data_IF_301245196453
#
_entry.id   IF_301245196453
#
_cell.length_a   1.000
_cell.length_b   1.000
_cell.length_c   1.000
_cell.angle_alpha   90.00
_cell.angle_beta   90.00
_cell.angle_gamma   90.00
#
_symmetry.space_group_name_H-M   'P 1'
#
loop_
_entity.id
_entity.type
_entity.pdbx_description
1 polymer ?
#
# COMPACT_ATOMS: atom_id res chain seq x y z
N UNK A 1 -2.47 -24.19 -25.18
CA UNK A 1 -2.73 -22.85 -25.17
C UNK A 1 -1.91 -22.20 -26.57
N UNK A 2 -2.37 -21.70 -27.56
CA UNK A 2 -1.52 -21.32 -28.61
C UNK A 2 -1.03 -20.03 -27.89
N UNK A 3 0.22 -20.08 -29.23
CA UNK A 3 1.45 -18.71 -28.88
C UNK A 3 0.61 -17.23 -28.84
N UNK A 4 -0.38 -17.33 -30.48
CA UNK A 4 -0.95 -16.42 -30.25
C UNK A 4 -2.02 -15.94 -29.04
N UNK A 5 -2.61 -16.80 -28.22
CA UNK A 5 -3.42 -16.25 -27.35
C UNK A 5 -2.36 -15.96 -25.93
N UNK A 6 -1.37 -16.20 -26.63
CA UNK A 6 -0.64 -15.92 -25.05
C UNK A 6 -0.36 -14.36 -25.68
N UNK A 7 0.14 -13.93 -26.59
CA UNK A 7 0.88 -12.86 -26.95
C UNK A 7 -0.39 -11.85 -26.63
N UNK A 8 -1.81 -12.23 -27.15
CA UNK A 8 -3.09 -11.41 -26.79
C UNK A 8 -3.83 -11.19 -25.55
N UNK A 9 -2.96 -12.32 -24.67
CA UNK A 9 -3.26 -12.10 -22.93
C UNK A 9 -2.43 -11.04 -22.91
N UNK A 10 -0.76 -10.88 -22.70
CA UNK A 10 0.17 -9.78 -22.78
C UNK A 10 -0.48 -8.55 -22.95
N UNK A 11 -0.85 -8.69 -24.62
CA UNK A 11 -1.04 -6.81 -24.90
C UNK A 11 -2.09 -6.28 -24.58
N UNK A 12 -3.42 -7.21 -23.91
CA UNK A 12 -4.20 -6.72 -22.91
C UNK A 12 -4.28 -6.77 -21.80
N UNK A 13 -3.23 -7.17 -20.96
CA UNK A 13 -3.29 -6.83 -20.05
C UNK A 13 -2.22 -5.80 -19.73
N UNK A 14 -1.05 -5.66 -20.86
CA UNK A 14 -0.34 -4.54 -20.85
C UNK A 14 -1.50 -2.81 -21.17
N UNK A 15 -2.22 -2.99 -21.78
CA UNK A 15 -3.20 -2.22 -22.11
C UNK A 15 -3.73 -1.65 -21.16
N UNK A 16 -4.59 -2.63 -20.07
CA UNK A 16 -5.43 -2.69 -19.03
C UNK A 16 -4.46 -1.73 -17.73
N UNK A 17 -3.11 -2.28 -17.99
CA UNK A 17 -2.45 -1.40 -16.68
C UNK A 17 -1.56 -0.34 -17.15
N UNK A 18 -1.66 0.33 -18.61
CA UNK A 18 -1.56 1.65 -18.53
C UNK A 18 -2.74 2.68 -18.80
N UNK A 19 -4.19 1.93 -19.18
CA UNK A 19 -5.28 2.91 -18.72
C UNK A 19 -5.74 2.88 -17.26
N UNK A 20 -5.10 2.13 -16.39
CA UNK A 20 -5.26 2.01 -14.72
C UNK A 20 -4.35 3.02 -14.76
N UNK A 21 -2.93 2.86 -15.04
CA UNK A 21 -2.26 4.16 -14.90
C UNK A 21 -2.29 5.59 -14.75
N UNK A 22 -3.00 5.60 -16.39
CA UNK A 22 -3.89 7.04 -16.54
C UNK A 22 -5.01 7.97 -16.31
N UNK A 23 -5.55 6.76 -15.61
CA UNK A 23 -7.18 6.93 -14.76
C UNK A 23 -6.31 7.60 -13.68
N UNK A 24 -5.54 6.61 -12.85
CA UNK A 24 -5.29 6.72 -11.34
C UNK A 24 -4.61 8.23 -11.45
N UNK A 25 -3.73 8.39 -12.60
CA UNK A 25 -2.86 9.75 -12.55
C UNK A 25 -3.99 11.16 -12.69
N UNK A 26 -4.89 10.86 -13.56
CA UNK A 26 -5.79 12.17 -13.97
C UNK A 26 -7.30 12.44 -12.81
N UNK A 27 -7.62 11.30 -11.99
CA UNK A 27 -8.11 11.39 -10.95
C UNK A 27 -7.07 11.98 -9.84
N UNK A 28 -6.03 11.70 -9.40
CA UNK A 28 -5.31 11.71 -8.08
C UNK A 28 -5.21 13.59 -7.98
N UNK A 29 -4.97 13.99 -9.66
CA UNK A 29 -4.61 15.59 -9.89
C UNK A 29 -5.64 16.16 -9.33
N UNK A 30 -6.60 15.69 -9.92
CA UNK A 30 -8.03 16.27 -9.70
C UNK A 30 -8.40 16.14 -8.13
N UNK A 31 -8.11 15.44 -7.31
CA UNK A 31 -8.92 15.23 -6.19
C UNK A 31 -7.54 15.84 -5.34
N UNK A 32 -6.44 15.85 -5.51
CA UNK A 32 -5.35 16.43 -5.01
C UNK A 32 -5.87 18.44 -5.09
N UNK A 33 -6.76 19.05 -5.58
CA UNK A 33 -7.11 20.14 -5.93
C UNK A 33 -8.09 20.77 -5.21
N UNK A 34 -9.01 19.44 -5.32
CA UNK A 34 -10.38 19.89 -4.58
C UNK A 34 -10.25 19.50 -3.00
N UNK A 35 -9.06 18.33 -2.47
CA UNK A 35 -8.91 18.54 -0.93
C UNK A 35 -8.01 19.51 -0.74
N UNK A 36 -7.27 20.35 -1.02
CA UNK A 36 -7.07 21.13 -0.99
C UNK A 36 -7.77 22.95 -0.83
N UNK A 37 -8.72 22.84 -1.87
CA UNK A 37 -9.74 23.52 -1.73
C UNK A 37 -10.81 23.41 -0.52
N UNK A 38 -10.72 21.85 -0.47
CA UNK A 38 -11.72 21.82 1.06
C UNK A 38 -11.21 22.33 2.71
N UNK A 39 -10.25 21.39 2.58
CA UNK A 39 -9.47 21.87 3.86
C UNK A 39 -8.63 22.87 3.98
N UNK A 40 -8.37 23.84 2.80
CA UNK A 40 -7.26 24.78 2.95
C UNK A 40 -5.86 24.82 2.84
N UNK A 41 -5.22 25.96 2.52
CA UNK A 41 -3.67 25.81 2.80
C UNK A 41 -3.36 24.85 3.80
N UNK A 42 -3.56 25.29 4.88
CA UNK A 42 -2.88 25.22 6.53
C UNK A 42 -2.88 23.80 6.42
N UNK A 43 -4.23 23.60 6.31
CA UNK A 43 -5.11 22.12 6.95
C UNK A 43 -4.04 20.67 5.88
N UNK A 44 -4.39 21.24 4.60
CA UNK A 44 -3.41 20.90 3.39
C UNK A 44 -1.90 20.17 4.37
N UNK A 45 -1.41 21.12 4.07
CA UNK A 45 0.22 21.15 4.76
C UNK A 45 0.04 20.07 6.18
N UNK A 46 -0.65 20.54 6.95
CA UNK A 46 -0.39 19.65 8.42
C UNK A 46 -0.73 17.89 7.67
N UNK A 47 -1.54 17.76 6.92
CA UNK A 47 -1.91 16.75 6.62
C UNK A 47 -0.33 16.27 5.56
N UNK A 48 -0.16 16.65 4.68
CA UNK A 48 1.39 16.50 3.99
C UNK A 48 2.46 16.53 4.60
N UNK A 49 2.73 16.94 5.82
CA UNK A 49 4.01 16.79 6.28
C UNK A 49 3.62 15.23 7.26
N UNK A 50 2.47 15.08 8.16
CA UNK A 50 2.06 14.12 8.51
C UNK A 50 2.30 12.55 7.63
N UNK A 51 1.81 12.81 6.55
CA UNK A 51 1.92 11.72 5.44
C UNK A 51 3.07 11.60 4.97
N UNK A 52 4.42 12.50 4.77
CA UNK A 52 5.30 12.68 4.72
C UNK A 52 6.40 11.60 5.60
N UNK A 53 6.50 12.07 7.05
CA UNK A 53 6.86 11.11 8.09
C UNK A 53 6.41 9.96 7.66
N UNK A 54 5.60 9.71 7.53
CA UNK A 54 4.44 8.09 7.56
C UNK A 54 5.36 7.37 5.83
N UNK A 55 5.35 8.07 4.81
CA UNK A 55 5.71 7.59 4.16
C UNK A 55 7.38 7.41 4.04
N UNK A 56 7.78 8.08 4.97
CA UNK A 56 9.49 7.74 5.21
C UNK A 56 9.92 6.81 5.56
N UNK A 57 8.82 5.99 6.72
CA UNK A 57 8.82 4.57 6.84
C UNK A 57 8.08 3.52 6.16
N UNK A 58 7.77 4.19 4.71
CA UNK A 58 7.23 2.80 4.04
C UNK A 58 8.38 2.42 2.75
N UNK A 59 9.36 2.82 2.76
CA UNK A 59 10.68 2.59 1.76
C UNK A 59 11.37 1.49 1.92
N UNK A 60 10.92 0.22 3.38
CA UNK A 60 10.81 -0.47 3.39
C UNK A 60 10.05 -1.56 2.55
N UNK A 61 8.96 -1.52 2.52
CA UNK A 61 7.88 -1.65 1.79
C UNK A 61 7.79 -2.03 0.56
N UNK A 62 8.64 -1.25 -0.02
CA UNK A 62 8.97 -1.10 -1.78
C UNK A 62 9.74 -2.26 -2.05
N UNK A 63 10.96 -2.46 -1.22
CA UNK A 63 11.56 -3.51 -1.80
C UNK A 63 11.14 -5.18 -1.24
N UNK A 64 10.58 -5.07 0.49
CA UNK A 64 10.09 -6.64 0.60
C UNK A 64 8.75 -6.34 -0.75
N UNK A 65 8.44 -5.84 -1.79
CA UNK A 65 7.52 -6.13 -2.63
C UNK A 65 8.26 -6.49 -4.02
N UNK A 66 9.08 -6.26 -4.33
CA UNK A 66 10.36 -6.44 -5.09
C UNK A 66 10.77 -7.75 -5.10
N UNK A 67 11.19 -8.41 -3.88
CA UNK A 67 11.44 -9.38 -3.17
C UNK A 67 10.58 -10.25 -3.56
N UNK A 68 9.22 -10.52 -3.04
CA UNK A 68 8.37 -10.92 -3.09
C UNK A 68 7.28 -11.39 -4.67
N UNK A 69 7.52 -10.41 -5.18
CA UNK A 69 7.32 -10.39 -6.70
C UNK A 69 8.19 -11.69 -7.51
N UNK A 70 9.46 -11.55 -7.19
CA UNK A 70 10.35 -11.98 -8.04
C UNK A 70 10.24 -13.82 -7.29
N UNK A 71 10.30 -13.98 -6.07
CA UNK A 71 10.34 -15.55 -5.72
C UNK A 71 8.71 -15.92 -5.55
N UNK A 72 7.87 -14.62 -5.68
CA UNK A 72 6.06 -15.64 -6.20
C UNK A 72 6.60 -16.32 -7.75
N UNK A 73 7.06 -15.39 -8.52
CA UNK A 73 7.23 -15.55 -9.81
C UNK A 73 7.83 -16.76 -10.74
N UNK A 74 8.98 -17.01 -9.88
CA UNK A 74 9.68 -17.92 -9.80
C UNK A 74 8.91 -19.31 -9.70
N UNK A 75 9.03 -19.49 -7.94
CA UNK A 75 8.15 -20.65 -7.61
C UNK A 75 6.84 -20.84 -8.05
N UNK A 76 6.06 -19.96 -9.01
CA UNK A 76 4.52 -20.11 -9.93
C UNK A 76 5.31 -20.86 -11.22
N UNK A 77 6.50 -20.31 -11.89
CA UNK A 77 6.54 -20.85 -13.24
C UNK A 77 7.09 -22.19 -12.95
N UNK A 78 7.67 -22.76 -11.82
CA UNK A 78 8.41 -23.92 -11.65
C UNK A 78 7.03 -24.49 -11.02
N UNK A 79 5.98 -24.61 -11.17
CA UNK A 79 4.38 -24.99 -10.76
C UNK A 79 4.40 -25.74 -9.86
N UNK A 80 5.54 -25.50 -8.66
CA UNK A 80 5.08 -25.89 -7.32
C UNK A 80 4.30 -25.25 -6.06
N UNK A 81 3.55 -25.86 -5.95
CA UNK A 81 2.01 -25.21 -5.33
C UNK A 81 2.45 -25.22 -3.86
N UNK A 82 3.41 -25.99 -3.35
CA UNK A 82 3.78 -25.92 -1.81
C UNK A 82 5.07 -25.17 -1.32
N UNK A 83 5.81 -24.83 -2.65
CA UNK A 83 6.86 -24.24 -2.65
C UNK A 83 6.30 -22.46 -2.66
N UNK A 84 5.60 -22.78 -3.42
CA UNK A 84 4.74 -21.19 -3.50
C UNK A 84 4.13 -20.72 -2.88
N UNK A 85 3.27 -21.29 -1.91
CA UNK A 85 2.53 -21.72 -0.43
C UNK A 85 3.53 -21.08 0.72
N UNK A 86 4.35 -21.63 0.53
CA UNK A 86 5.68 -21.22 1.66
C UNK A 86 6.20 -20.51 1.64
N UNK A 87 6.42 -19.64 0.17
CA UNK A 87 6.92 -18.06 -0.22
C UNK A 87 5.85 -17.32 0.04
N UNK A 88 4.43 -17.51 -0.14
CA UNK A 88 3.37 -16.66 0.35
C UNK A 88 3.30 -16.39 2.04
N UNK A 89 3.29 -17.17 3.24
CA UNK A 89 3.59 -17.55 4.42
C UNK A 89 4.54 -16.65 5.12
N UNK A 90 5.86 -17.29 4.60
CA UNK A 90 6.72 -16.00 4.96
C UNK A 90 7.30 -14.78 4.19
N UNK A 91 6.15 -14.31 3.18
CA UNK A 91 6.12 -12.83 2.98
C UNK A 91 5.47 -12.48 3.65
N UNK A 92 3.98 -13.08 3.83
CA UNK A 92 3.03 -11.79 4.92
C UNK A 92 3.59 -12.37 6.45
N UNK A 93 4.67 -13.01 6.40
CA UNK A 93 5.19 -13.08 7.90
C UNK A 93 5.75 -12.00 8.18
N UNK A 94 6.82 -11.51 6.90
CA UNK A 94 7.57 -10.26 6.45
C UNK A 94 6.73 -9.43 6.96
N UNK A 95 6.25 -8.82 5.95
CA UNK A 95 5.29 -7.65 5.99
C UNK A 95 4.59 -7.60 7.57
N UNK A 96 3.97 -8.56 8.24
CA UNK A 96 3.73 -8.46 9.94
C UNK A 96 4.68 -7.88 10.58
N UNK A 97 5.86 -8.51 10.53
CA UNK A 97 7.12 -7.95 11.41
C UNK A 97 7.15 -6.64 10.86
N UNK A 98 7.40 -6.46 9.97
CA UNK A 98 7.23 -4.73 9.15
C UNK A 98 6.51 -3.74 9.86
N UNK A 99 5.16 -4.23 9.95
CA UNK A 99 3.98 -3.47 10.29
C UNK A 99 4.29 -3.34 11.30
N UNK A 100 4.29 -4.05 12.23
CA UNK A 100 5.17 -3.63 14.08
C UNK A 100 5.97 -2.74 13.61
N UNK A 101 7.07 -3.08 13.04
CA UNK A 101 8.50 -2.29 13.40
C UNK A 101 7.55 -1.05 13.20
N UNK A 102 6.88 -0.54 12.09
CA UNK A 102 6.76 0.85 11.67
C UNK A 102 5.69 1.26 12.88
N UNK A 103 4.98 0.48 13.57
CA UNK A 103 3.83 1.18 14.60
C UNK A 103 4.68 1.90 15.76
N UNK A 104 5.68 0.67 15.79
CA UNK A 104 6.94 0.90 16.87
C UNK A 104 7.44 2.44 16.80
N UNK A 105 8.28 2.00 15.24
CA UNK A 105 9.34 3.55 15.74
C UNK A 105 8.08 5.01 14.86
N UNK A 106 6.74 4.74 14.61
CA UNK A 106 5.37 5.63 14.70
C UNK A 106 5.09 6.07 15.89
N UNK A 107 4.99 5.30 16.62
CA UNK A 107 4.48 5.89 18.22
C UNK A 107 5.63 6.27 19.19
N UNK A 108 6.94 5.95 19.07
CA UNK A 108 7.99 6.41 19.82
C UNK A 108 8.71 7.17 18.93
N UNK A 109 9.37 7.66 17.73
CA UNK A 109 10.05 8.17 17.29
C UNK A 109 9.13 8.88 16.64
N UNK A 110 8.34 9.08 15.76
CA UNK A 110 7.26 9.43 14.83
C UNK A 110 6.84 10.85 16.10
N UNK A 111 6.01 9.95 17.32
CA UNK A 111 4.69 11.11 17.98
C UNK A 111 5.90 12.16 18.82
N UNK A 112 6.96 11.56 18.85
CA UNK A 112 8.14 12.67 19.29
C UNK A 112 8.27 13.47 18.62
N UNK A 113 8.55 13.05 17.72
CA UNK A 113 9.51 14.12 16.76
C UNK A 113 8.07 15.33 15.83
N UNK A 114 6.73 14.96 16.00
CA UNK A 114 5.65 15.50 15.78
C UNK A 114 4.99 16.55 16.24
N UNK A 115 5.19 15.95 18.17
CA UNK A 115 4.57 17.00 19.10
C UNK A 115 5.92 17.74 19.69
N UNK A 116 7.22 17.44 19.32
CA UNK A 116 8.48 18.31 19.68
C UNK A 116 9.20 19.28 19.30
N UNK A 117 9.42 18.68 17.59
CA UNK A 117 10.42 19.28 16.38
C UNK A 117 8.96 20.44 15.18
N UNK A 118 7.59 20.01 15.48
CA UNK A 118 6.89 20.47 14.52
C UNK A 118 5.87 21.72 15.25
N UNK A 119 5.67 22.69 14.66
CA UNK A 119 5.58 24.02 14.44
C UNK A 119 4.10 23.53 14.51
N UNK A 120 3.08 23.55 15.17
CA UNK A 120 2.34 23.28 15.20
C UNK A 120 1.30 24.30 15.89
N UNK A 121 -0.01 24.88 15.36
CA UNK A 121 -0.49 25.45 16.42
C UNK A 121 -1.77 24.72 17.00
N UNK A 122 -1.15 25.21 18.61
CA UNK A 122 -1.65 24.50 19.47
C UNK A 122 -3.18 23.90 19.51
N UNK A 123 -3.94 24.72 18.87
CA UNK A 123 -5.81 24.26 18.73
C UNK A 123 -5.46 23.26 17.52
N UNK A 124 -4.59 23.17 17.10
CA UNK A 124 -4.42 21.97 15.52
C UNK A 124 -4.16 20.64 15.59
N UNK A 125 -2.75 20.20 17.25
CA UNK A 125 -2.53 19.39 17.99
C UNK A 125 -3.17 18.47 17.83
N UNK A 126 -4.20 18.50 18.37
CA UNK A 126 -5.27 17.24 18.31
C UNK A 126 -5.53 16.55 17.03
N UNK A 127 -6.05 17.45 16.30
CA UNK A 127 -6.30 16.55 14.94
C UNK A 127 -5.30 16.24 13.83
N UNK A 128 -4.33 16.78 14.37
CA UNK A 128 -3.20 16.38 13.87
C UNK A 128 -2.75 15.12 14.22
N UNK A 129 -2.40 14.55 15.36
CA UNK A 129 -2.38 13.41 16.69
C UNK A 129 -3.43 12.09 15.32
N UNK A 130 -4.31 12.64 15.72
CA UNK A 130 -5.06 11.90 14.73
C UNK A 130 -5.20 11.59 13.49
N UNK A 131 -4.94 12.06 12.83
CA UNK A 131 -4.57 12.20 11.54
C UNK A 131 -2.81 11.29 11.33
N UNK A 132 -2.45 11.38 12.18
CA UNK A 132 -1.04 10.96 11.95
C UNK A 132 -1.18 9.45 12.40
N UNK A 133 -2.12 8.67 13.72
CA UNK A 133 -2.78 7.29 13.44
C UNK A 133 -3.63 6.98 12.49
N UNK A 134 -4.26 7.53 12.29
CA UNK A 134 -4.24 7.32 11.11
C UNK A 134 -4.23 6.57 9.83
N UNK A 135 -2.87 7.53 9.46
CA UNK A 135 -1.77 7.50 8.71
C UNK A 135 -0.93 5.95 8.68
N UNK A 136 -0.96 6.07 10.10
CA UNK A 136 -0.43 4.69 10.22
C UNK A 136 -1.05 3.46 10.11
N UNK A 137 -2.23 3.30 10.28
CA UNK A 137 -3.09 2.42 10.12
C UNK A 137 -3.22 1.95 8.09
N UNK A 138 -3.63 3.46 8.09
CA UNK A 138 -3.54 3.34 6.25
C UNK A 138 -2.37 2.34 5.85
N UNK A 139 -1.27 2.76 6.59
CA UNK A 139 -0.03 1.81 6.18
C UNK A 139 0.41 0.58 6.40
N UNK A 140 -0.49 0.71 7.84
CA UNK A 140 -0.02 -0.72 7.66
C UNK A 140 -1.00 -1.40 7.19
N UNK A 141 -2.39 -1.04 6.84
CA UNK A 141 -3.45 -1.93 5.53
C UNK A 141 -2.43 -2.87 4.70
N UNK A 142 -1.94 -0.95 3.68
CA UNK A 142 -1.26 -1.56 2.13
C UNK A 142 -0.26 -2.15 2.20
N UNK A 143 0.97 -2.54 3.55
CA UNK A 143 1.48 -3.54 3.78
C UNK A 143 0.83 -4.56 3.69
N UNK A 144 -0.06 -5.30 4.55
CA UNK A 144 -0.70 -6.29 4.96
C UNK A 144 -1.40 -6.62 3.36
N UNK A 145 -1.79 -6.11 2.73
CA UNK A 145 -2.06 -6.15 1.32
C UNK A 145 -1.48 -6.44 0.38
N UNK A 146 -0.26 -5.76 0.05
CA UNK A 146 1.04 -6.18 -0.58
C UNK A 146 1.48 -7.79 -1.23
N UNK A 147 1.08 -8.49 0.01
CA UNK A 147 1.62 -10.19 -0.67
C UNK A 147 0.30 -10.56 -1.42
N UNK A 148 -0.91 -10.20 -1.34
CA UNK A 148 -2.35 -10.57 -1.71
C UNK A 148 -2.25 -9.66 -3.21
N UNK A 149 -1.91 -8.51 -3.99
CA UNK A 149 -1.64 -7.80 -4.52
C UNK A 149 -0.41 -8.48 -5.40
N UNK A 150 0.66 -8.86 -5.27
CA UNK A 150 1.31 -9.89 -5.73
C UNK A 150 1.41 -11.41 -5.64
N UNK A 151 0.28 -11.82 -5.52
CA UNK A 151 -0.34 -13.35 -5.69
C UNK A 151 -1.29 -12.98 -6.92
N UNK A 152 -2.03 -12.18 -7.02
CA UNK A 152 -2.77 -11.81 -8.43
C UNK A 152 -2.20 -11.33 -8.98
N UNK A 153 -1.09 -10.24 -9.00
CA UNK A 153 0.15 -9.99 -10.25
C UNK A 153 0.48 -11.55 -10.74
N UNK A 154 1.13 -12.57 -10.08
CA UNK A 154 1.40 -13.46 -10.56
C UNK A 154 0.78 -14.39 -11.34
N UNK A 155 -0.57 -14.46 -10.60
CA UNK A 155 -1.03 -15.44 -11.13
C UNK A 155 -2.10 -14.88 -12.54
N UNK A 156 -1.16 -13.53 -12.88
CA UNK A 156 -1.37 -12.90 -14.46
C UNK A 156 -3.19 -12.35 -14.50
N UNK A 157 -3.83 -12.31 -13.41
CA UNK A 157 -5.36 -11.37 -12.88
C UNK A 157 -5.05 -10.26 -12.75
N UNK A 158 -4.15 -9.55 -14.29
CA UNK A 158 -4.44 -8.25 -14.35
C UNK A 158 -5.42 -6.98 -14.03
N UNK A 159 -6.46 -7.93 -15.03
CA UNK A 159 -7.61 -7.07 -14.96
C UNK A 159 -8.24 -7.04 -14.04
N UNK A 160 -8.46 -8.07 -13.13
CA UNK A 160 -9.42 -7.49 -11.53
C UNK A 160 -8.02 -6.37 -10.56
N UNK A 161 -6.23 -6.66 -10.84
CA UNK A 161 -5.93 -5.53 -10.40
C UNK A 161 -5.97 -4.35 -10.73
N UNK A 162 -6.20 -3.88 -11.99
CA UNK A 162 -6.30 -2.79 -12.71
C UNK A 162 -7.84 -2.10 -12.07
N UNK A 163 -8.39 -2.82 -12.07
CA UNK A 163 -10.20 -2.45 -11.11
C UNK A 163 -10.34 -2.11 -10.24
N UNK A 164 -9.79 -2.89 -9.27
CA UNK A 164 -9.49 -2.55 -7.73
C UNK A 164 -8.69 -1.08 -7.61
N UNK A 165 -7.64 -1.18 -8.39
CA UNK A 165 -6.58 0.20 -7.98
C UNK A 165 -7.68 1.33 -8.88
N UNK A 166 -8.35 1.61 -9.77
CA UNK A 166 -9.08 2.24 -10.15
C UNK A 166 -10.16 2.45 -8.98
N UNK A 167 -10.84 1.70 -8.69
CA UNK A 167 -11.64 1.70 -7.61
C UNK A 167 -11.28 2.49 -6.36
N UNK A 168 -10.48 2.21 -6.14
CA UNK A 168 -9.16 2.77 -4.86
C UNK A 168 -9.07 4.75 -4.76
N UNK A 169 -9.16 5.00 -6.33
CA UNK A 169 -8.85 5.90 -6.62
C UNK A 169 -10.55 7.04 -6.66
N UNK A 170 -11.08 6.03 -7.33
CA UNK A 170 -12.29 6.55 -7.47
C UNK A 170 -13.42 6.90 -6.07
N UNK A 171 -13.64 5.55 -5.15
CA UNK A 171 -13.83 6.13 -3.46
C UNK A 171 -13.11 6.98 -2.88
N UNK A 172 -11.52 6.95 -3.25
CA UNK A 172 -11.05 8.52 -2.78
C UNK A 172 -11.65 10.01 -3.09
N UNK A 173 -11.97 9.76 -4.37
CA UNK A 173 -12.25 10.92 -4.94
C UNK A 173 -13.85 11.15 -4.39
N UNK A 174 -14.58 10.06 -4.28
CA UNK A 174 -16.24 10.16 -3.42
C UNK A 174 -15.79 10.63 -2.32
N UNK A 175 -15.01 10.36 -1.33
CA UNK A 175 -14.67 10.68 0.36
C UNK A 175 -14.54 12.10 0.06
N UNK A 176 -13.85 12.82 -0.66
CA UNK A 176 -13.83 13.93 -1.04
C UNK A 176 -15.44 14.82 -1.30
N UNK A 177 -16.18 14.09 -2.03
CA UNK A 177 -17.52 15.08 -1.95
C UNK A 177 -18.31 15.02 -1.09
N UNK A 178 -17.75 13.61 0.05
CA UNK A 178 -18.26 13.69 1.34
C UNK A 178 -18.11 14.63 2.25
N UNK A 179 -16.86 15.18 2.03
CA UNK A 179 -16.21 16.14 2.80
C UNK A 179 -16.89 17.19 3.02
N UNK A 180 -17.12 17.42 1.71
CA UNK A 180 -17.83 19.16 1.74
C UNK A 180 -19.22 19.12 2.37
N UNK A 181 -19.88 18.08 2.84
CA UNK A 181 -21.43 17.96 3.55
C UNK A 181 -21.04 17.64 4.63
N UNK A 182 -19.62 17.43 5.18
CA UNK A 182 -19.49 17.05 6.50
C UNK A 182 -19.05 18.32 7.62
N UNK A 183 -19.88 18.67 9.21
CA UNK A 183 -19.80 19.39 9.87
C UNK A 183 -18.60 19.26 10.82
N UNK A 184 -17.83 18.37 10.70
CA UNK A 184 -17.38 17.51 11.79
C UNK A 184 -15.46 18.09 11.13
N UNK A 185 -14.57 18.44 11.78
CA UNK A 185 -13.71 19.05 11.68
C UNK A 185 -12.85 17.51 10.65
N UNK A 186 -12.34 18.89 9.46
CA UNK A 186 -12.37 18.35 8.29
C UNK A 186 -11.49 17.02 7.98
N UNK A 187 -10.35 17.53 8.60
CA UNK A 187 -8.81 17.22 8.80
C UNK A 187 -8.96 16.01 8.89
N UNK A 188 -9.29 15.56 10.10
CA UNK A 188 -9.55 14.28 10.99
C UNK A 188 -10.85 13.73 10.01
N UNK A 189 -11.92 14.11 9.19
CA UNK A 189 -12.86 13.59 8.42
C UNK A 189 -11.99 13.12 7.57
N UNK A 190 -11.43 13.68 6.62
CA UNK A 190 -10.45 13.21 5.62
C UNK A 190 -9.39 11.56 5.72
N UNK A 191 -8.65 12.30 6.77
CA UNK A 191 -7.75 10.61 7.43
C UNK A 191 -8.93 9.69 7.75
N UNK A 192 -9.81 9.68 8.58
CA UNK A 192 -10.54 8.61 8.66
C UNK A 192 -11.74 8.21 7.67
N UNK A 193 -12.03 9.06 6.37
CA UNK A 193 -12.22 8.69 5.31
C UNK A 193 -11.45 7.48 4.26
N UNK A 194 -10.40 7.95 4.59
CA UNK A 194 -8.99 7.35 3.38
C UNK A 194 -8.51 6.11 4.42
N UNK A 195 -8.84 6.39 5.67
CA UNK A 195 -8.57 4.87 6.09
C UNK A 195 -9.71 3.61 6.29
N UNK A 196 -10.94 4.40 6.05
CA UNK A 196 -12.56 3.10 5.94
C UNK A 196 -11.84 3.05 4.29
N UNK A 197 -11.62 3.54 3.15
CA UNK A 197 -11.81 3.33 1.76
C UNK A 197 -10.30 2.01 1.72
N UNK A 198 -9.05 2.59 2.81
CA UNK A 198 -8.19 1.62 2.50
C UNK A 198 -8.53 -0.34 2.89
N UNK A 199 -9.06 -0.14 4.45
CA UNK A 199 -10.09 -1.36 4.77
C UNK A 199 -10.98 -2.04 3.84
N UNK A 200 -11.91 -1.31 3.54
CA UNK A 200 -12.52 -1.61 1.80
C UNK A 200 -11.81 -1.96 1.15
N UNK A 201 -11.20 -1.31 0.18
CA UNK A 201 -9.99 -2.42 -0.58
C UNK A 201 -9.66 -3.48 -0.29
N UNK A 202 -8.94 -3.30 0.78
CA UNK A 202 -8.00 -4.43 1.90
C UNK A 202 -9.17 -5.94 1.86
N UNK A 203 -10.09 -5.29 2.22
CA UNK A 203 -11.29 -6.79 2.43
C UNK A 203 -11.47 -7.68 1.02
N UNK A 204 -11.99 -6.65 0.08
CA UNK A 204 -11.92 -6.89 -1.39
C UNK A 204 -10.99 -7.50 -1.72
N UNK A 205 -9.78 -7.49 -1.82
CA UNK A 205 -8.80 -7.68 -2.39
C UNK A 205 -8.01 -9.22 -1.66
N UNK A 206 -8.57 -8.97 0.01
CA UNK A 206 -7.89 -10.23 0.47
C UNK A 206 -9.32 -11.45 0.06
N UNK A 207 -10.27 -11.12 -0.13
CA UNK A 207 -12.02 -11.85 -0.16
C UNK A 207 -11.74 -12.55 -1.55
N UNK A 208 -11.45 -11.94 -2.36
CA UNK A 208 -11.07 -12.29 -4.12
C UNK A 208 -9.56 -13.23 -3.58
N UNK A 209 -8.76 -12.84 -3.50
CA UNK A 209 -7.26 -13.54 -3.14
C UNK A 209 -7.87 -14.82 -2.64
N UNK A 210 -7.91 -15.57 -1.50
CA UNK A 210 -8.72 -16.00 -0.57
C UNK A 210 -9.52 -17.14 -1.34
N UNK A 211 -10.71 -16.55 -1.96
CA UNK A 211 -11.33 -17.27 -2.83
C UNK A 211 -10.67 -18.03 -4.46
N UNK A 212 -9.90 -17.33 -4.78
CA UNK A 212 -9.55 -17.66 -6.45
C UNK A 212 -8.21 -18.68 -6.12
N UNK A 213 -7.44 -18.09 -4.80
CA UNK A 213 -5.88 -18.88 -5.05
C UNK A 213 -6.27 -19.33 -3.34
N UNK A 214 -5.86 -21.09 -3.65
CA UNK A 214 -5.47 -21.48 -2.30
C UNK A 214 -3.97 -21.28 -1.64
N UNK A 215 -3.47 -20.64 -2.43
CA UNK A 215 -2.08 -20.40 -1.80
C UNK A 215 -1.98 -19.10 -0.52
N UNK A 216 -3.33 -18.45 -0.92
CA UNK A 216 -3.58 -17.22 -0.32
C UNK A 216 -3.83 -17.30 1.22
N UNK A 217 -4.35 -18.46 1.63
CA UNK A 217 -4.75 -19.12 2.87
C UNK A 217 -3.32 -19.09 3.94
N UNK A 218 -3.05 -17.82 4.85
CA UNK A 218 -2.30 -17.57 5.55
C UNK A 218 -2.21 -18.35 6.45
N UNK A 219 -0.74 -19.66 7.18
CA UNK A 219 -0.46 -19.89 7.97
C UNK A 219 0.54 -19.06 8.38
N UNK A 220 1.03 -18.98 10.08
CA UNK A 220 2.22 -18.11 10.52
C UNK A 220 3.55 -19.78 10.00
N UNK A 221 4.71 -19.31 8.84
CA UNK A 221 5.61 -19.83 8.86
C UNK A 221 7.35 -19.16 9.21
N UNK A 222 7.80 -19.83 9.98
CA UNK A 222 9.33 -19.71 10.38
C UNK A 222 9.97 -20.11 9.99
N UNK A 223 9.90 -20.25 8.00
CA UNK A 223 11.23 -20.80 7.49
C UNK A 223 12.29 -19.76 7.51
N UNK A 224 13.35 -19.96 8.76
CA UNK A 224 14.67 -19.05 8.54
C UNK A 224 15.60 -18.63 7.35
N UNK A 225 15.42 -19.92 6.62
CA UNK A 225 16.83 -19.45 5.54
C UNK A 225 15.88 -18.70 4.55
N UNK A 226 14.04 -19.17 4.25
CA UNK A 226 13.80 -18.33 3.50
C UNK A 226 13.96 -16.86 3.66
N UNK A 227 13.21 -16.63 4.89
CA UNK A 227 13.33 -15.51 5.89
C UNK A 227 14.33 -14.39 5.50
N UNK A 228 15.33 -15.27 5.88
CA UNK A 228 16.93 -14.73 5.54
C UNK A 228 17.16 -14.05 4.02
N UNK A 229 16.85 -15.23 3.29
CA UNK A 229 16.94 -15.15 2.19
C UNK A 229 15.91 -13.87 1.30
N UNK A 230 14.87 -13.82 1.80
CA UNK A 230 14.00 -12.36 0.93
C UNK A 230 14.46 -11.11 1.78
N UNK A 231 14.67 -11.09 3.21
CA UNK A 231 14.90 -10.39 4.01
C UNK A 231 16.66 -9.60 3.34
N UNK A 232 17.30 -10.56 3.60
CA UNK A 232 18.89 -10.07 2.41
C UNK A 232 18.46 -9.42 1.27
N UNK A 233 18.17 -9.98 0.19
CA UNK A 233 17.43 -9.53 -1.09
C UNK A 233 16.84 -8.21 -0.99
N UNK A 234 15.84 -8.04 0.02
CA UNK A 234 15.02 -6.46 -0.03
C UNK A 234 15.56 -5.83 0.55
N UNK A 235 17.01 -6.08 2.01
CA UNK A 235 17.78 -5.13 2.02
C UNK A 235 18.96 -4.46 0.67
N UNK A 236 19.15 -5.48 -0.37
CA UNK A 236 19.90 -5.35 -0.81
C UNK A 236 19.31 -4.25 -2.03
N UNK A 237 18.11 -4.79 -2.49
CA UNK A 237 17.34 -3.71 -3.56
C UNK A 237 16.90 -2.16 -2.47
N UNK A 238 16.81 -2.19 -1.17
CA UNK A 238 16.94 -0.79 -0.37
C UNK A 238 17.99 -0.04 -0.78
N UNK A 239 19.22 -0.80 -0.40
CA UNK A 239 20.51 -0.01 -0.79
C UNK A 239 20.73 0.36 -2.63
N UNK A 240 20.05 -0.11 -3.01
CA UNK A 240 19.90 -0.15 -4.35
C UNK A 240 18.97 1.21 -4.80
N UNK A 241 17.79 1.44 -4.09
CA UNK A 241 16.72 2.01 -4.26
C UNK A 241 17.35 3.53 -3.92
N UNK A 242 18.20 3.01 -2.72
CA UNK A 242 18.62 4.45 -2.10
C UNK A 242 19.44 5.53 -2.94
N UNK A 243 20.29 4.36 -3.49
CA UNK A 243 21.57 5.21 -4.30
C UNK A 243 21.11 6.29 -5.61
N UNK A 244 19.65 5.83 -5.89
CA UNK A 244 19.16 6.17 -7.41
C UNK A 244 18.45 7.49 -6.94
N UNK A 245 18.01 7.59 -5.86
CA UNK A 245 17.68 9.20 -5.03
C UNK A 245 18.53 9.89 -4.30
N UNK A 246 19.62 9.54 -4.97
CA UNK A 246 20.87 10.27 -4.34
C UNK A 246 21.75 10.63 -5.82
N UNK A 247 21.30 10.65 -6.73
CA UNK A 247 21.87 10.97 -8.22
C UNK A 247 20.84 11.92 -8.60
#
# INVERSE_FOLDING_TARGET
>A
MTELEHKRRIAKNTAALYVRMLVRLAVTLYTSRIVLDILGVDDFALYGIVGGIVTLLTFLQTALNASTQRFMSVELGRGDKAALKRVFDVSMTLYLMVALAIVILAETAGLWFLNTRLVIPPERLGAVNWVFQFSILVTCVNIIQTPYNASIIAHEKMSFYAWISIADVVLKLGAVFLLMVSPVDKLVSYAALLFVISMIIFFITRGYALHQFTVCRFKPSWDKPLLRQMAAFSGWTLCDSGAQLAV
#
